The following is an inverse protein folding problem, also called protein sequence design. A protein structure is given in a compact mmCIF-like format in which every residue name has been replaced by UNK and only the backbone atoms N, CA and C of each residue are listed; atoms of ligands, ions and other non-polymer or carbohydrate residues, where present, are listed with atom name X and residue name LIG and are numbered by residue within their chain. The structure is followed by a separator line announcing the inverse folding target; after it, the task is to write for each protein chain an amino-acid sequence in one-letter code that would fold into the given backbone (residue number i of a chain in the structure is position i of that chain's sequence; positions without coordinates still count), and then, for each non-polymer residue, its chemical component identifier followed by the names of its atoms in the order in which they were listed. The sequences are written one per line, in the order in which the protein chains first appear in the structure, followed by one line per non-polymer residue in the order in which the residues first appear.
data_IF_493865966116
#
_entry.id   IF_493865966116
#
_cell.length_a   1.000
_cell.length_b   1.000
_cell.length_c   1.000
_cell.angle_alpha   90.00
_cell.angle_beta   90.00
_cell.angle_gamma   90.00
#
_symmetry.space_group_name_H-M   'P 1'
#
loop_
_entity.id
_entity.type
_entity.pdbx_description
1 polymer ?
#
# COMPACT_ATOMS: atom_id res chain seq x y z
N UNK A 1 0.66 14.21 -11.03
CA UNK A 1 1.22 15.35 -11.71
C UNK A 1 1.41 15.25 -13.17
N UNK A 2 0.32 16.01 -14.41
CA UNK A 2 0.55 16.11 -15.83
C UNK A 2 2.09 16.91 -16.42
N UNK A 3 2.48 17.68 -15.29
CA UNK A 3 3.87 18.13 -15.85
C UNK A 3 4.78 17.78 -14.71
N UNK A 4 5.84 17.24 -15.62
CA UNK A 4 6.87 16.96 -14.99
C UNK A 4 7.60 17.78 -14.04
N UNK A 5 8.07 19.64 -14.50
CA UNK A 5 8.15 19.98 -13.82
C UNK A 5 7.76 21.10 -13.34
N UNK A 6 6.72 20.86 -12.58
CA UNK A 6 5.84 21.24 -11.44
C UNK A 6 5.56 20.05 -10.36
N UNK A 7 6.86 19.01 -10.56
CA UNK A 7 6.80 18.22 -9.32
C UNK A 7 7.52 19.24 -8.35
N UNK A 8 6.76 19.22 -7.01
CA UNK A 8 7.18 19.53 -5.39
C UNK A 8 6.87 20.65 -5.12
N UNK A 9 5.93 21.76 -6.50
CA UNK A 9 5.11 22.86 -6.21
C UNK A 9 3.76 22.72 -6.28
N UNK A 10 3.70 23.02 -5.13
CA UNK A 10 2.58 22.97 -4.21
C UNK A 10 1.70 23.83 -4.82
N UNK A 11 0.30 23.12 -5.36
CA UNK A 11 -0.67 24.40 -5.89
C UNK A 11 -1.69 24.47 -4.58
N UNK A 12 -0.93 24.51 -3.74
CA UNK A 12 -1.61 24.19 -2.16
C UNK A 12 -2.95 23.03 -1.87
N UNK A 13 -3.19 22.76 -0.96
CA UNK A 13 -3.87 21.72 -0.43
C UNK A 13 -5.86 22.10 -0.84
N UNK A 14 -5.92 22.51 -2.62
CA UNK A 14 -6.64 23.11 -2.65
C UNK A 14 -7.36 22.03 -3.61
N UNK A 15 -6.59 21.87 -4.29
CA UNK A 15 -7.60 20.53 -5.58
C UNK A 15 -8.81 19.71 -4.80
N UNK A 16 -7.99 19.09 -4.06
CA UNK A 16 -9.47 18.19 -3.08
C UNK A 16 -10.55 18.82 -2.86
N UNK A 17 -10.03 19.98 -1.74
CA UNK A 17 -11.18 20.99 -1.39
C UNK A 17 -11.87 21.77 -2.28
N UNK A 18 -11.24 22.04 -3.54
CA UNK A 18 -12.34 22.71 -4.49
C UNK A 18 -13.37 21.86 -5.02
N UNK A 19 -13.11 20.52 -5.35
CA UNK A 19 -13.91 19.74 -5.80
C UNK A 19 -14.93 19.01 -4.81
N UNK A 20 -14.43 19.35 -3.60
CA UNK A 20 -15.46 18.47 -2.63
C UNK A 20 -16.81 19.49 -2.17
N UNK A 21 -16.17 21.55 -1.86
CA UNK A 21 -16.51 22.45 -1.76
C UNK A 21 -17.62 22.38 -3.34
N UNK A 22 -17.65 22.21 -4.48
CA UNK A 22 -18.27 22.65 -5.82
C UNK A 22 -19.08 21.49 -5.74
N UNK A 23 -18.81 19.82 -5.67
CA UNK A 23 -19.90 18.83 -5.17
C UNK A 23 -20.70 19.53 -3.73
N UNK A 24 -20.30 19.52 -3.10
CA UNK A 24 -21.72 19.37 -2.19
C UNK A 24 -22.42 20.70 -2.23
N UNK A 25 -22.61 21.90 -3.26
CA UNK A 25 -23.23 23.11 -3.75
C UNK A 25 -24.02 22.16 -4.59
N UNK A 26 -23.36 21.54 -5.73
CA UNK A 26 -24.34 20.94 -6.68
C UNK A 26 -25.30 19.59 -5.64
N UNK A 27 -24.49 19.15 -5.30
CA UNK A 27 -25.68 17.56 -4.68
C UNK A 27 -25.64 18.13 -2.91
N UNK A 28 -26.31 18.59 -2.45
CA UNK A 28 -26.34 19.00 -0.51
C UNK A 28 -26.35 17.81 0.07
N UNK A 29 -27.19 16.84 -0.30
CA UNK A 29 -26.93 15.72 0.41
C UNK A 29 -25.91 14.56 0.22
N UNK A 30 -25.14 14.94 -0.69
CA UNK A 30 -23.45 14.22 -0.40
C UNK A 30 -23.01 14.72 0.60
N UNK A 31 -22.48 13.59 1.58
CA UNK A 31 -21.78 14.33 3.07
C UNK A 31 -20.43 13.03 3.13
N UNK A 32 -20.19 12.43 2.47
CA UNK A 32 -19.28 11.30 2.60
C UNK A 32 -18.64 11.59 0.93
N UNK A 33 -16.98 11.85 1.01
CA UNK A 33 -15.60 11.82 0.33
C UNK A 33 -14.54 10.83 0.41
N UNK A 34 -14.31 9.84 -0.03
CA UNK A 34 -12.88 8.86 0.00
C UNK A 34 -12.31 9.07 -1.19
N UNK A 35 -11.25 8.51 -1.04
CA UNK A 35 -10.71 8.62 -2.42
C UNK A 35 -9.96 6.58 -2.56
N UNK A 36 -9.63 6.20 -3.45
CA UNK A 36 -9.67 4.48 -3.75
C UNK A 36 -7.92 4.82 -4.08
N UNK A 37 -6.85 4.82 -3.31
CA UNK A 37 -5.64 4.91 -3.75
C UNK A 37 -4.70 4.13 -3.84
N UNK A 38 -3.61 4.08 -4.59
CA UNK A 38 -2.91 2.69 -4.70
C UNK A 38 -1.56 3.04 -3.36
N UNK A 39 -0.82 2.23 -3.47
CA UNK A 39 0.22 2.32 -2.49
C UNK A 39 1.81 1.95 -3.57
N UNK A 40 2.23 2.82 -3.97
CA UNK A 40 3.69 2.84 -5.30
C UNK A 40 4.82 2.24 -5.00
N UNK A 41 4.99 2.34 -3.62
CA UNK A 41 6.67 1.91 -2.91
C UNK A 41 6.07 0.84 -2.03
N UNK A 42 4.65 0.21 -2.15
CA UNK A 42 5.05 -0.92 -0.71
C UNK A 42 5.67 -2.41 -1.45
N UNK A 43 5.46 -2.77 -2.25
CA UNK A 43 6.08 -3.58 -2.47
C UNK A 43 7.93 -4.05 -2.22
N UNK A 44 8.43 -2.94 -2.88
CA UNK A 44 9.70 -2.53 -2.86
C UNK A 44 10.15 -2.09 -0.90
N UNK A 45 9.35 -1.92 -0.43
CA UNK A 45 9.21 -1.67 1.51
C UNK A 45 8.92 -2.82 1.96
N UNK A 46 8.45 -3.93 1.24
CA UNK A 46 7.84 -5.62 2.03
C UNK A 46 9.15 -6.09 1.38
N UNK A 47 9.57 -6.36 0.13
CA UNK A 47 11.52 -7.00 -0.05
C UNK A 47 11.95 -6.26 1.46
N UNK A 48 12.34 -5.26 1.36
CA UNK A 48 13.54 -4.94 2.10
C UNK A 48 13.02 -5.00 3.53
N UNK A 49 12.13 -5.05 4.22
CA UNK A 49 11.58 -5.80 5.39
C UNK A 49 11.67 -7.29 5.67
N UNK A 50 11.66 -8.27 5.05
CA UNK A 50 12.01 -9.46 4.55
C UNK A 50 13.16 -9.94 4.45
N UNK A 51 14.05 -9.04 3.97
CA UNK A 51 15.56 -8.95 3.71
C UNK A 51 15.96 -8.75 5.09
N UNK A 52 15.64 -7.65 5.33
CA UNK A 52 16.15 -7.53 7.18
C UNK A 52 15.85 -8.30 7.98
N UNK A 53 14.44 -9.10 7.90
CA UNK A 53 13.73 -9.81 9.09
C UNK A 53 14.73 -11.01 8.86
N UNK A 54 15.15 -11.43 7.68
CA UNK A 54 15.82 -12.75 7.67
C UNK A 54 17.36 -12.97 8.66
N UNK A 55 18.02 -12.11 9.13
CA UNK A 55 18.95 -11.76 9.82
C UNK A 55 18.60 -12.04 11.22
N UNK A 56 17.22 -11.91 12.07
CA UNK A 56 17.09 -12.48 13.37
C UNK A 56 16.60 -13.80 13.57
N UNK A 57 17.05 -14.00 14.34
CA UNK A 57 17.42 -15.82 15.23
C UNK A 57 15.68 -16.27 14.84
N UNK A 58 14.64 -15.24 15.55
CA UNK A 58 13.25 -15.45 15.65
C UNK A 58 12.36 -15.20 14.82
N UNK A 59 11.59 -15.53 14.35
CA UNK A 59 10.97 -15.78 12.95
C UNK A 59 9.21 -15.03 13.82
N UNK A 60 8.65 -13.85 12.90
CA UNK A 60 7.63 -13.28 13.68
C UNK A 60 6.19 -13.51 12.73
N UNK A 61 5.09 -13.70 12.96
CA UNK A 61 4.22 -13.87 11.98
C UNK A 61 4.24 -13.87 10.60
N UNK A 62 4.56 -12.54 10.27
CA UNK A 62 4.36 -12.16 8.52
C UNK A 62 5.65 -12.95 8.37
N UNK A 63 6.75 -13.42 8.26
CA UNK A 63 7.74 -14.41 7.81
C UNK A 63 7.33 -15.66 8.02
N UNK A 64 6.60 -16.24 8.96
CA UNK A 64 6.33 -17.80 9.09
C UNK A 64 5.14 -17.95 7.98
N UNK A 65 4.26 -17.11 7.96
CA UNK A 65 3.49 -16.69 6.79
C UNK A 65 3.55 -16.93 5.53
N UNK A 66 4.62 -16.06 5.31
CA UNK A 66 5.71 -16.18 3.83
C UNK A 66 5.98 -17.27 3.71
N UNK A 67 6.72 -18.03 4.51
CA UNK A 67 7.17 -19.24 4.31
C UNK A 67 6.09 -20.29 4.22
N UNK A 68 4.95 -20.26 4.63
CA UNK A 68 3.93 -21.07 4.52
C UNK A 68 3.34 -20.75 3.01
N UNK A 69 3.48 -20.18 2.82
CA UNK A 69 3.02 -19.64 1.30
C UNK A 69 4.02 -19.97 -0.07
N UNK A 70 5.52 -19.78 0.50
CA UNK A 70 6.22 -20.51 -0.28
C UNK A 70 6.27 -21.95 -0.59
N UNK A 71 6.25 -22.84 0.55
CA UNK A 71 5.76 -23.70 -0.13
C UNK A 71 4.68 -24.56 -0.76
N UNK A 72 3.73 -23.79 -0.31
CA UNK A 72 1.78 -24.05 -1.16
C UNK A 72 2.66 -23.49 -2.16
N UNK A 73 3.30 -22.68 -3.00
CA UNK A 73 3.35 -22.31 -4.22
C UNK A 73 4.47 -22.91 -4.76
N UNK A 74 5.74 -23.60 -4.00
CA UNK A 74 6.47 -24.57 -4.55
C UNK A 74 7.59 -23.56 -4.88
N UNK A 75 8.18 -22.58 -4.29
CA UNK A 75 8.51 -21.29 -4.56
C UNK A 75 9.91 -21.21 -3.59
N UNK A 76 11.38 -20.09 -3.63
CA UNK A 76 11.37 -20.36 -2.37
C UNK A 76 11.36 -19.29 -1.69
N UNK A 77 11.42 -18.94 -0.36
CA UNK A 77 10.86 -18.72 0.91
C UNK A 77 11.09 -17.24 1.14
N UNK A 78 11.30 -16.47 -0.23
CA UNK A 78 11.79 -14.93 -0.44
C UNK A 78 9.98 -13.82 -0.80
N UNK A 79 9.99 -12.84 -0.36
CA UNK A 79 8.89 -11.92 -0.80
C UNK A 79 8.96 -11.66 -1.98
N UNK A 80 9.73 -11.40 -3.12
CA UNK A 80 10.01 -11.81 -4.38
C UNK A 80 9.47 -13.00 -5.14
N UNK A 81 9.81 -13.99 -5.16
CA UNK A 81 9.42 -15.34 -5.49
C UNK A 81 8.33 -15.19 -4.95
N UNK A 82 7.35 -15.40 -3.85
CA UNK A 82 6.34 -15.59 -3.51
C UNK A 82 5.16 -14.38 -4.44
N UNK A 83 5.27 -13.42 -4.21
CA UNK A 83 4.74 -12.10 -4.44
C UNK A 83 4.73 -12.22 -6.48
N UNK A 84 5.98 -13.05 -7.02
CA UNK A 84 5.65 -12.77 -7.98
C UNK A 84 6.18 -14.32 -8.79
N UNK A 85 4.85 -15.19 -8.04
CA UNK A 85 4.49 -16.16 -8.29
C UNK A 85 2.88 -15.81 -9.47
N UNK A 86 3.45 -16.73 -10.36
CA UNK A 86 1.41 -16.41 -11.11
C UNK A 86 0.23 -16.69 -10.69
N UNK A 87 -0.48 -15.48 -10.19
CA UNK A 87 -1.72 -16.19 -9.82
C UNK A 87 -2.21 -16.02 -8.56
N UNK A 88 -0.81 -15.95 -7.92
CA UNK A 88 -1.06 -16.70 -6.03
C UNK A 88 -2.44 -16.36 -5.82
N UNK A 89 -2.93 -15.10 -6.11
CA UNK A 89 -3.76 -14.22 -5.47
C UNK A 89 -5.14 -15.27 -5.55
N UNK A 90 -5.05 -16.02 -6.46
CA UNK A 90 -6.16 -16.85 -6.84
C UNK A 90 -6.02 -18.06 -6.27
N UNK A 91 -5.11 -18.44 -5.29
CA UNK A 91 -5.44 -19.42 -4.46
C UNK A 91 -5.41 -19.13 -2.89
N UNK A 92 -6.74 -19.64 -3.18
CA UNK A 92 -7.57 -19.26 -1.64
C UNK A 92 -6.88 -19.50 -0.57
N UNK A 93 -6.08 -20.31 -0.59
CA UNK A 93 -5.73 -21.29 0.51
C UNK A 93 -4.16 -20.22 0.98
N UNK A 94 -3.37 -19.59 -0.20
CA UNK A 94 -2.22 -19.23 -0.15
C UNK A 94 -2.90 -17.19 0.37
N UNK A 95 -3.72 -16.92 -0.23
CA UNK A 95 -4.05 -15.39 -0.23
C UNK A 95 -4.53 -15.34 1.16
N UNK A 96 -5.35 -16.29 1.80
CA UNK A 96 -5.98 -16.15 3.12
C UNK A 96 -4.75 -16.35 4.06
N UNK A 97 -3.56 -17.17 3.94
CA UNK A 97 -2.13 -17.30 4.60
C UNK A 97 -2.04 -15.99 4.80
N UNK A 98 -1.22 -14.75 3.78
CA UNK A 98 -0.66 -14.16 3.45
C UNK A 98 -1.59 -12.62 4.00
N UNK A 99 -2.96 -12.53 4.02
CA UNK A 99 -3.97 -11.68 4.30
C UNK A 99 -3.68 -10.45 5.55
N UNK A 100 -3.88 -11.41 6.58
CA UNK A 100 -3.76 -10.41 7.85
C UNK A 100 -2.50 -10.26 7.77
N UNK A 101 -1.37 -10.98 7.74
CA UNK A 101 0.37 -10.00 7.74
C UNK A 101 0.40 -9.20 6.80
N UNK A 102 -0.28 -8.95 5.63
CA UNK A 102 -0.15 -8.08 4.43
C UNK A 102 -0.96 -6.81 5.08
N UNK A 103 -2.26 -7.22 5.43
CA UNK A 103 -2.78 -5.75 6.64
C UNK A 103 -2.09 -5.22 7.34
N UNK A 104 -1.48 -5.90 8.41
CA UNK A 104 -0.77 -5.42 9.41
C UNK A 104 0.93 -4.62 8.89
N UNK A 105 1.49 -4.96 7.54
CA UNK A 105 2.88 -4.40 7.23
C UNK A 105 2.76 -3.48 6.33
N UNK A 106 1.20 -3.46 5.85
CA UNK A 106 1.03 -1.86 4.76
C UNK A 106 0.71 -1.30 6.20
N UNK A 107 -0.03 -1.49 7.48
CA UNK A 107 -0.59 -0.35 8.39
C UNK A 107 0.88 0.37 8.62
N UNK A 108 1.88 -0.55 8.81
CA UNK A 108 2.94 -0.41 9.33
C UNK A 108 3.92 0.85 8.63
N UNK A 109 3.59 0.07 7.30
CA UNK A 109 4.49 1.11 5.91
C UNK A 109 3.75 2.55 5.99
N UNK A 110 2.36 2.51 6.14
CA UNK A 110 1.53 3.80 5.87
C UNK A 110 2.10 4.76 7.09
N UNK A 111 2.53 3.98 8.36
CA UNK A 111 2.72 5.08 9.38
C UNK A 111 4.29 5.46 9.52
N UNK A 112 5.02 4.83 8.70
CA UNK A 112 6.43 5.06 8.37
C UNK A 112 6.89 6.59 7.94
N UNK A 113 7.68 7.18 8.23
CA UNK A 113 8.36 8.52 8.45
C UNK A 113 9.22 8.46 7.42
N UNK A 114 9.48 9.83 6.51
CA UNK A 114 11.58 9.36 6.04
C UNK A 114 12.39 10.29 7.45
N UNK A 115 13.53 10.03 7.23
CA UNK A 115 14.20 10.14 8.07
C UNK A 115 14.72 11.97 7.77
N UNK A 116 14.83 12.44 6.37
CA UNK A 116 14.86 13.26 5.98
C UNK A 116 14.03 14.72 6.25
N UNK A 117 12.83 14.28 6.60
CA UNK A 117 11.84 15.70 6.57
C UNK A 117 10.75 15.40 7.45
N UNK A 118 10.53 13.89 8.08
CA UNK A 118 9.61 13.19 9.03
C UNK A 118 8.24 12.78 8.74
N UNK A 119 8.28 13.30 7.26
CA UNK A 119 6.89 12.92 6.01
C UNK A 119 6.35 11.92 6.06
N UNK A 120 5.49 11.14 5.98
CA UNK A 120 4.76 9.37 5.62
C UNK A 120 5.83 9.08 4.13
N UNK A 121 6.33 8.64 4.25
CA UNK A 121 7.07 7.52 3.34
C UNK A 121 6.35 7.24 2.13
N UNK A 122 5.13 6.99 1.58
CA UNK A 122 4.40 6.52 0.94
C UNK A 122 3.72 8.24 0.10
N UNK A 123 4.19 8.49 -1.37
CA UNK A 123 4.30 9.75 -1.25
C UNK A 123 2.56 9.89 -2.00
N UNK A 124 1.78 9.24 -1.38
CA UNK A 124 0.53 9.27 -2.07
C UNK A 124 -0.51 9.21 -0.56
N UNK A 125 0.08 8.80 0.24
CA UNK A 125 -0.30 8.91 1.68
C UNK A 125 -0.39 10.19 2.03
N UNK A 126 1.01 10.59 1.99
CA UNK A 126 1.78 11.91 1.82
C UNK A 126 0.75 13.03 1.54
N UNK A 127 0.53 12.95 -0.09
CA UNK A 127 0.05 13.75 -0.34
C UNK A 127 -1.92 14.08 0.14
N UNK A 128 -2.25 13.08 0.79
CA UNK A 128 -3.94 12.53 0.92
C UNK A 128 -3.99 12.88 2.41
N UNK A 129 -2.93 13.07 3.26
CA UNK A 129 -2.67 13.52 4.62
C UNK A 129 -2.73 14.83 4.44
N UNK A 130 -1.58 15.54 3.94
CA UNK A 130 -1.35 16.83 3.14
C UNK A 130 -2.33 17.49 3.35
N UNK A 131 -3.52 16.82 2.51
CA UNK A 131 -4.95 17.58 2.18
C UNK A 131 -5.84 17.41 3.43
N UNK A 132 -5.39 16.92 4.69
CA UNK A 132 -6.37 16.78 6.00
C UNK A 132 -7.32 16.14 5.56
N UNK A 133 -7.00 14.76 4.53
CA UNK A 133 -7.42 13.20 4.43
C UNK A 133 -7.23 12.42 5.84
N UNK A 134 -7.99 11.43 6.18
CA UNK A 134 -7.57 10.45 7.16
C UNK A 134 -7.25 9.00 6.48
N UNK A 135 -6.63 8.04 6.89
CA UNK A 135 -6.84 6.46 6.50
C UNK A 135 -8.08 6.23 7.17
N UNK A 136 -8.55 5.57 6.53
CA UNK A 136 -9.90 4.86 6.80
C UNK A 136 -9.69 3.53 6.70
N UNK A 137 -9.52 2.64 5.74
CA UNK A 137 -9.61 1.47 5.31
C UNK A 137 -8.07 1.30 4.44
N UNK A 138 -7.51 -0.13 4.70
CA UNK A 138 -6.93 -0.89 4.20
C UNK A 138 -7.50 -2.29 3.07
N UNK A 139 -7.63 -2.31 1.67
CA UNK A 139 -8.74 -2.94 0.86
C UNK A 139 -7.28 -3.82 0.11
N UNK A 140 -7.97 -5.51 0.99
CA UNK A 140 -7.08 -6.18 0.14
C UNK A 140 -7.72 -6.98 -0.82
N UNK A 141 -6.75 -6.84 -1.70
CA UNK A 141 -6.40 -6.98 -3.07
C UNK A 141 -7.64 -6.10 -3.97
N UNK A 142 -7.42 -4.86 -3.59
CA UNK A 142 -8.14 -3.99 -4.30
C UNK A 142 -8.01 -3.81 -5.98
N UNK A 143 -6.16 -3.67 -6.36
CA UNK A 143 -6.03 -4.08 -7.39
C UNK A 143 -5.60 -4.97 -7.60
N UNK A 144 -6.59 -6.16 -8.75
CA UNK A 144 -6.04 -7.54 -8.65
C UNK A 144 -4.93 -6.98 -10.39
N UNK A 145 -5.11 -5.82 -10.83
CA UNK A 145 -4.04 -5.69 -12.67
C UNK A 145 -2.94 -5.87 -12.18
N UNK A 146 -2.02 -6.15 -13.11
CA UNK A 146 -0.95 -6.55 -13.12
C UNK A 146 0.37 -5.11 -12.63
N UNK A 147 0.07 -4.18 -12.56
CA UNK A 147 0.85 -2.95 -11.96
C UNK A 147 0.24 -3.01 -10.55
N UNK A 148 -0.81 -2.82 -10.15
CA UNK A 148 -1.35 -3.27 -8.53
C UNK A 148 -0.63 -4.53 -8.03
N UNK A 149 -0.42 -4.98 -8.45
CA UNK A 149 0.15 -6.56 -8.17
C UNK A 149 1.55 -6.07 -8.14
N UNK A 150 2.49 -5.45 -8.66
CA UNK A 150 3.78 -5.33 -8.98
C UNK A 150 4.27 -4.00 -8.01
N UNK A 151 3.45 -2.50 -7.90
CA UNK A 151 3.36 -1.82 -6.94
C UNK A 151 3.48 -2.40 -5.48
N UNK A 152 2.09 -3.06 -4.86
CA UNK A 152 1.59 -2.94 -3.74
C UNK A 152 0.98 -4.67 -3.46
N UNK A 153 1.47 -5.51 -4.01
CA UNK A 153 0.88 -6.71 -4.26
C UNK A 153 -0.48 -6.56 -4.23
N UNK A 154 -1.18 -5.95 -4.65
CA UNK A 154 -2.79 -5.72 -4.87
C UNK A 154 -3.36 -5.01 -3.94
N UNK A 155 -2.91 -4.59 -2.70
CA UNK A 155 -3.49 -3.67 -1.77
C UNK A 155 -3.66 -1.93 -2.50
#
# INVERSE_FOLDING_TARGET
NTQKGLQGISFGSFLIKQVVTNLRQQLPNLKTFSTLSPLPGFRRWLNSYFEAASTVEEQGAAEQALHLAAERLGVEADADAVFNAPHWWQNEEVAEILKEPMLTLCAHYLHELREKDQNPLDPVARFHLGNGARIERINWLGDTSAKGMQESCGL
#
